data_IF_305463220700
#
_entry.id   IF_305463220700
#
_cell.length_a   1.000
_cell.length_b   1.000
_cell.length_c   1.000
_cell.angle_alpha   90.00
_cell.angle_beta   90.00
_cell.angle_gamma   90.00
#
_symmetry.space_group_name_H-M   'P 1'
#
loop_
_entity.id
_entity.type
_entity.pdbx_description
1 polymer ?
#
# COMPACT_ATOMS: atom_id res chain seq x y z
N UNK A 1 27.78 16.32 -5.00
CA UNK A 1 27.46 15.17 -5.94
C UNK A 1 28.25 14.09 -5.63
N UNK A 2 29.70 14.35 -5.49
CA UNK A 2 30.58 12.90 -6.06
C UNK A 2 30.13 11.91 -4.51
N UNK A 3 29.73 12.72 -3.28
CA UNK A 3 29.89 11.60 -2.16
C UNK A 3 28.34 11.08 -2.34
N UNK A 4 27.37 11.65 -2.44
CA UNK A 4 26.39 10.71 -2.59
C UNK A 4 26.42 9.92 -3.64
N UNK A 5 26.65 9.92 -4.86
CA UNK A 5 27.34 9.43 -5.81
C UNK A 5 28.00 7.45 -5.65
N UNK A 6 29.01 8.02 -4.96
CA UNK A 6 30.36 6.95 -4.25
C UNK A 6 29.20 6.20 -3.36
N UNK A 7 28.78 6.57 -2.43
CA UNK A 7 27.37 6.09 -1.26
C UNK A 7 26.31 5.30 -2.00
N UNK A 8 26.11 5.66 -3.02
CA UNK A 8 24.85 4.68 -3.71
C UNK A 8 25.07 4.05 -4.62
N UNK A 9 26.38 4.32 -4.90
CA UNK A 9 26.81 3.52 -6.53
C UNK A 9 27.56 2.48 -5.82
N UNK A 10 28.63 2.26 -5.17
CA UNK A 10 29.58 1.13 -4.52
C UNK A 10 29.11 0.81 -3.47
N UNK A 11 27.72 -0.25 -3.70
CA UNK A 11 27.36 -1.32 -2.60
C UNK A 11 27.94 -2.31 -2.22
N UNK A 12 29.55 -2.33 -2.67
CA UNK A 12 30.37 -3.49 -1.73
C UNK A 12 31.01 -2.72 -0.80
N UNK A 13 31.25 -1.64 -0.57
CA UNK A 13 32.25 -0.75 0.20
C UNK A 13 30.93 -0.50 1.18
N UNK A 14 29.77 0.31 0.72
CA UNK A 14 28.56 1.14 1.60
C UNK A 14 27.69 0.05 1.30
N UNK A 15 27.36 -0.96 2.16
CA UNK A 15 26.54 -2.29 2.61
C UNK A 15 25.71 -1.50 3.84
N UNK A 16 24.42 -2.07 3.51
CA UNK A 16 23.58 -1.75 4.37
C UNK A 16 23.17 -2.55 5.75
N UNK A 17 23.13 -1.98 6.46
CA UNK A 17 23.06 -2.83 7.84
C UNK A 17 21.40 -3.79 7.77
N UNK A 18 21.77 -4.84 6.98
CA UNK A 18 20.80 -5.55 7.17
C UNK A 18 20.01 -6.19 8.63
N UNK A 19 20.88 -6.19 9.11
CA UNK A 19 20.64 -6.30 10.97
C UNK A 19 19.82 -5.57 11.55
N UNK A 20 20.10 -4.65 11.29
CA UNK A 20 18.68 -3.37 11.52
C UNK A 20 17.46 -3.15 10.69
N UNK A 21 17.49 -4.31 9.61
CA UNK A 21 15.84 -4.08 8.96
C UNK A 21 15.45 -5.69 9.38
N UNK A 22 15.86 -6.60 10.15
CA UNK A 22 15.41 -7.76 10.99
C UNK A 22 13.90 -7.81 11.29
N UNK A 23 13.57 -6.75 12.09
CA UNK A 23 12.20 -6.84 12.37
C UNK A 23 10.94 -6.42 11.53
N UNK A 24 11.86 -6.48 10.13
CA UNK A 24 10.62 -5.73 8.95
C UNK A 24 10.56 -7.36 8.17
N UNK A 25 11.46 -8.07 8.60
CA UNK A 25 11.19 -9.71 8.66
C UNK A 25 9.55 -10.65 9.19
N UNK A 26 8.82 -10.37 9.49
CA UNK A 26 7.42 -10.90 9.99
C UNK A 26 7.19 -11.93 9.20
N UNK A 27 7.12 -11.72 7.91
CA UNK A 27 6.52 -13.35 7.07
C UNK A 27 7.75 -13.83 6.70
N UNK A 28 8.84 -13.20 6.43
CA UNK A 28 10.25 -13.77 5.77
C UNK A 28 11.06 -12.56 5.09
N UNK A 29 12.23 -13.04 4.53
CA UNK A 29 13.23 -11.95 4.15
C UNK A 29 12.39 -11.40 3.02
N UNK A 30 12.73 -9.97 2.39
CA UNK A 30 12.18 -8.99 1.82
C UNK A 30 13.79 -7.94 1.40
N UNK A 31 12.97 -7.21 -0.04
CA UNK A 31 13.98 -6.38 -0.45
C UNK A 31 14.37 -5.67 0.26
N UNK A 32 13.97 -4.81 1.33
CA UNK A 32 14.56 -3.89 2.83
C UNK A 32 15.52 -4.63 3.10
N UNK A 33 15.31 -6.08 3.33
CA UNK A 33 15.67 -6.74 4.59
C UNK A 33 17.04 -7.39 3.60
N UNK A 34 17.18 -7.39 2.65
CA UNK A 34 18.47 -8.74 2.02
C UNK A 34 19.22 -7.36 1.23
N UNK A 35 20.42 -8.14 1.21
CA UNK A 35 21.78 -7.49 0.39
C UNK A 35 22.45 -8.27 -0.45
N UNK A 36 23.48 -7.81 -1.41
CA UNK A 36 24.26 -8.79 -2.30
C UNK A 36 23.15 -9.01 -3.16
N UNK A 37 23.72 -10.57 -3.59
CA UNK A 37 22.78 -11.68 -5.04
C UNK A 37 21.00 -11.73 -3.84
N UNK A 38 21.01 -11.76 -2.43
CA UNK A 38 19.79 -12.03 -2.43
C UNK A 38 19.38 -11.12 -2.63
N UNK A 39 19.58 -9.44 -2.43
CA UNK A 39 18.67 -8.51 -2.63
C UNK A 39 18.40 -8.57 -4.28
N UNK A 40 19.43 -8.74 -5.00
CA UNK A 40 19.45 -8.68 -7.01
C UNK A 40 17.85 -9.83 -7.28
N UNK A 41 18.00 -11.08 -5.95
CA UNK A 41 16.99 -12.08 -6.16
C UNK A 41 15.58 -11.38 -5.92
N UNK A 42 15.50 -10.75 -5.01
CA UNK A 42 14.16 -9.99 -4.41
C UNK A 42 13.51 -8.68 -5.59
N UNK A 43 14.77 -8.16 -6.17
CA UNK A 43 14.53 -7.34 -6.82
C UNK A 43 14.32 -7.33 -7.91
N UNK A 44 14.76 -8.22 -9.33
CA UNK A 44 14.37 -9.14 -10.23
C UNK A 44 13.19 -9.66 -10.13
N UNK A 45 12.53 -10.02 -9.08
CA UNK A 45 11.05 -10.71 -9.16
C UNK A 45 10.01 -9.28 -8.82
N UNK A 46 10.56 -8.59 -8.36
CA UNK A 46 9.63 -7.39 -7.74
C UNK A 46 9.91 -6.52 -8.88
N UNK A 47 10.57 -6.38 -9.73
CA UNK A 47 10.43 -5.03 -10.89
C UNK A 47 9.76 -5.00 -11.49
N UNK A 48 8.97 -6.17 -12.22
CA UNK A 48 7.96 -6.09 -13.27
C UNK A 48 6.75 -5.84 -12.88
N UNK A 49 6.60 -5.85 -10.99
CA UNK A 49 5.18 -5.53 -11.24
C UNK A 49 5.17 -3.96 -10.56
N UNK A 50 7.09 -3.13 -10.89
CA UNK A 50 6.32 -1.83 -11.27
C UNK A 50 6.46 -1.15 -12.36
N UNK A 51 5.60 -1.98 -13.64
CA UNK A 51 5.75 -1.52 -14.86
C UNK A 51 4.85 0.16 -14.72
N UNK A 52 4.51 0.53 -16.21
CA UNK A 52 3.92 1.58 -16.59
C UNK A 52 2.16 0.73 -17.14
N UNK A 53 2.10 -0.09 -17.07
CA UNK A 53 0.55 -0.76 -17.16
C UNK A 53 0.19 -0.78 -15.95
N UNK A 54 1.04 -0.76 -14.51
CA UNK A 54 0.52 -1.06 -13.53
C UNK A 54 0.33 0.32 -12.77
N UNK A 55 1.36 1.16 -13.22
CA UNK A 55 0.83 2.63 -13.37
C UNK A 55 -0.81 3.36 -13.53
N UNK A 56 -0.76 2.72 -14.81
CA UNK A 56 -2.31 3.07 -15.60
C UNK A 56 -3.31 2.71 -14.17
N UNK A 57 -3.03 1.62 -14.01
CA UNK A 57 -4.24 0.71 -13.00
C UNK A 57 -4.22 1.60 -11.28
N UNK A 58 -3.25 1.91 -10.97
CA UNK A 58 -2.81 2.87 -9.91
C UNK A 58 -3.69 4.30 -10.15
N UNK A 59 -3.57 5.21 -11.52
CA UNK A 59 -4.03 6.26 -11.71
C UNK A 59 -5.45 6.30 -11.48
N UNK A 60 -5.94 5.37 -12.07
CA UNK A 60 -7.56 4.75 -12.63
C UNK A 60 -8.11 4.85 -10.71
N UNK A 61 -7.41 3.41 -10.07
CA UNK A 61 -7.91 3.67 -8.72
C UNK A 61 -7.66 4.91 -8.73
N UNK A 62 -6.57 5.67 -8.11
CA UNK A 62 -6.44 7.12 -7.57
C UNK A 62 -7.82 8.07 -8.33
N UNK A 63 -8.04 8.40 -9.19
CA UNK A 63 -9.12 9.32 -9.75
C UNK A 63 -10.66 8.36 -8.89
N UNK A 64 -10.96 7.07 -8.70
CA UNK A 64 -12.25 6.29 -8.00
C UNK A 64 -11.87 7.06 -6.90
N UNK A 65 -11.07 6.25 -5.88
CA UNK A 65 -10.70 6.89 -4.76
C UNK A 65 -11.05 8.15 -4.47
N UNK A 66 -10.60 9.27 -5.16
CA UNK A 66 -10.24 10.55 -5.15
C UNK A 66 -11.86 11.31 -5.20
N UNK A 67 -12.48 10.73 -6.53
CA UNK A 67 -14.34 10.76 -6.86
C UNK A 67 -14.89 10.75 -5.76
N UNK A 68 -14.92 9.38 -5.02
CA UNK A 68 -15.61 9.06 -4.38
C UNK A 68 -15.26 9.72 -2.93
N UNK A 69 -14.15 10.34 -2.34
CA UNK A 69 -14.41 11.23 -1.25
C UNK A 69 -14.89 12.35 -1.69
N UNK A 70 -14.39 12.98 -2.61
CA UNK A 70 -15.43 14.36 -2.87
C UNK A 70 -16.65 14.14 -3.28
N UNK A 71 -17.34 12.78 -3.63
CA UNK A 71 -18.58 13.45 -3.58
C UNK A 71 -19.45 12.89 -2.00
N UNK A 72 -18.52 12.44 -1.23
CA UNK A 72 -19.01 12.58 0.57
C UNK A 72 -18.39 13.94 0.44
N UNK A 73 -17.51 14.54 0.65
CA UNK A 73 -17.60 16.00 1.46
C UNK A 73 -18.67 16.72 0.75
N UNK A 74 -18.68 16.70 -0.71
CA UNK A 74 -20.06 17.27 -1.20
C UNK A 74 -21.50 16.98 -0.63
N UNK A 75 -21.65 15.62 -0.11
CA UNK A 75 -22.79 15.49 0.59
C UNK A 75 -22.81 16.17 2.12
N UNK A 76 -21.74 15.84 3.02
CA UNK A 76 -21.64 16.36 4.00
C UNK A 76 -22.07 17.57 4.06
N UNK A 77 -21.24 18.51 3.45
CA UNK A 77 -21.06 19.79 3.27
C UNK A 77 -22.44 20.08 2.91
N UNK A 78 -23.59 19.75 2.18
CA UNK A 78 -24.91 19.65 2.09
C UNK A 78 -25.86 19.55 3.37
N UNK A 79 -25.49 18.51 4.47
CA UNK A 79 -25.45 17.95 5.73
C UNK A 79 -25.46 18.90 6.62
N UNK A 80 -24.43 19.63 6.62
CA UNK A 80 -23.72 20.73 7.78
C UNK A 80 -24.32 21.92 7.73
N UNK A 81 -24.50 22.41 7.19
CA UNK A 81 -24.96 24.05 7.20
C UNK A 81 -25.40 24.90 8.47
N UNK A 82 -24.57 24.18 9.80
CA UNK A 82 -25.28 24.73 10.84
C UNK A 82 -23.53 24.70 11.69
N UNK A 83 -22.23 24.16 11.53
CA UNK A 83 -21.33 23.83 12.53
C UNK A 83 -19.90 24.10 11.81
N UNK A 84 -19.46 24.98 12.90
CA UNK A 84 -18.19 25.94 12.57
C UNK A 84 -17.24 25.43 11.46
N UNK A 85 -16.62 26.45 10.19
CA UNK A 85 -16.22 26.44 9.47
C UNK A 85 -14.64 25.67 9.43
N UNK A 86 -14.47 25.56 10.99
CA UNK A 86 -12.66 25.24 11.15
C UNK A 86 -12.57 24.13 11.47
N UNK A 87 -13.06 23.20 11.57
CA UNK A 87 -13.32 21.50 12.00
C UNK A 87 -12.40 20.73 10.49
N UNK A 88 -13.09 21.15 9.37
CA UNK A 88 -12.90 20.44 8.41
C UNK A 88 -11.58 20.78 7.77
N UNK A 89 -10.62 21.88 7.95
CA UNK A 89 -9.71 21.47 7.12
C UNK A 89 -8.11 20.93 7.71
N UNK A 90 -8.46 20.32 9.61
CA UNK A 90 -7.79 19.64 10.11
C UNK A 90 -7.73 18.25 9.96
N UNK A 91 -8.86 18.30 9.36
CA UNK A 91 -9.21 16.48 9.69
C UNK A 91 -9.29 15.92 7.65
N UNK A 92 -9.02 16.70 6.95
CA UNK A 92 -9.22 16.37 5.66
C UNK A 92 -7.65 16.01 5.26
N UNK A 93 -7.14 16.54 5.64
CA UNK A 93 -4.94 16.68 5.11
C UNK A 93 -4.82 15.13 6.09
N UNK A 94 -4.62 15.73 7.22
CA UNK A 94 -4.27 14.28 8.32
C UNK A 94 -4.61 13.15 8.31
N UNK A 95 -6.45 12.60 7.95
CA UNK A 95 -7.12 11.36 7.72
C UNK A 95 -7.08 10.80 6.45
N UNK A 96 -6.84 11.88 5.50
CA UNK A 96 -7.52 11.68 4.47
C UNK A 96 -6.14 11.01 3.55
N UNK A 97 -5.67 11.74 3.45
CA UNK A 97 -3.90 11.05 2.72
C UNK A 97 -3.44 9.52 2.73
N UNK A 98 -3.78 9.53 4.86
CA UNK A 98 -3.20 7.91 4.50
C UNK A 98 -4.32 6.77 4.41
N UNK A 99 -5.49 7.42 4.26
CA UNK A 99 -6.50 6.27 4.30
C UNK A 99 -6.75 5.98 2.42
N UNK A 100 -6.11 7.43 1.95
CA UNK A 100 -6.51 7.29 0.65
C UNK A 100 -5.56 6.24 0.10
N UNK A 101 -3.71 6.40 0.61
CA UNK A 101 -2.63 6.05 -0.58
C UNK A 101 -3.09 4.87 0.25
N UNK A 102 -3.30 4.29 1.47
CA UNK A 102 -3.60 3.54 2.09
C UNK A 102 -4.77 2.14 0.77
N UNK A 103 -6.03 2.89 0.39
CA UNK A 103 -6.54 2.05 -0.60
C UNK A 103 -6.42 2.33 -1.38
N UNK A 104 -5.54 3.01 -2.30
CA UNK A 104 -4.92 3.28 -3.77
C UNK A 104 -3.92 1.98 -3.61
N UNK A 105 -2.86 1.74 -2.59
CA UNK A 105 -1.73 0.99 -2.46
C UNK A 105 -2.60 -0.49 -2.56
N UNK A 106 -3.46 -0.91 -2.12
CA UNK A 106 -4.21 -1.47 -1.74
C UNK A 106 -4.74 -1.94 -2.92
N UNK A 107 -6.07 -1.59 -3.37
CA UNK A 107 -6.55 -1.58 -4.33
C UNK A 107 -5.62 -2.34 -6.09
N UNK A 108 -4.69 -1.43 -6.29
CA UNK A 108 -3.51 -1.24 -6.57
C UNK A 108 -2.99 -2.63 -6.90
N UNK A 109 -2.51 -2.92 -5.12
CA UNK A 109 -1.45 -3.84 -5.12
C UNK A 109 -1.69 -5.29 -5.37
N UNK A 110 -2.91 -5.49 -4.31
CA UNK A 110 -3.27 -6.83 -4.30
C UNK A 110 -5.13 -7.14 -5.08
N UNK A 111 -5.60 -6.13 -5.55
CA UNK A 111 -6.94 -6.20 -6.53
C UNK A 111 -8.36 -6.33 -6.03
N UNK A 112 -8.27 -6.65 -4.38
CA UNK A 112 -9.27 -6.01 -3.56
C UNK A 112 -9.90 -5.14 -3.52
N UNK A 113 -10.62 -4.34 -4.62
CA UNK A 113 -11.24 -2.88 -4.03
C UNK A 113 -11.99 -2.98 -2.61
N UNK A 114 -11.21 -2.48 -2.17
CA UNK A 114 -11.51 -1.56 -0.72
C UNK A 114 -12.65 -0.60 -1.06
N UNK A 115 -13.98 -0.47 -0.71
CA UNK A 115 -14.80 0.84 -0.44
C UNK A 115 -14.11 1.89 0.33
N UNK A 116 -14.00 2.97 -0.36
CA UNK A 116 -14.61 4.32 1.11
C UNK A 116 -15.38 4.09 2.32
N UNK A 117 -16.41 3.62 2.16
CA UNK A 117 -17.26 3.73 2.91
C UNK A 117 -17.62 2.09 3.95
N UNK A 118 -17.59 1.48 3.71
CA UNK A 118 -17.25 0.22 4.20
C UNK A 118 -16.60 -0.58 4.87
N UNK A 119 -16.69 -0.36 6.47
CA UNK A 119 -15.97 -2.00 7.01
C UNK A 119 -17.56 -2.34 7.41
N UNK A 120 -18.73 -2.59 7.10
CA UNK A 120 -19.80 -3.29 7.39
C UNK A 120 -19.65 -4.62 6.53
N UNK A 121 -19.19 -4.66 5.72
CA UNK A 121 -18.63 -6.40 5.50
C UNK A 121 -18.77 -7.24 6.16
N UNK A 122 -19.48 -7.80 6.27
CA UNK A 122 -19.47 -9.27 7.31
C UNK A 122 -17.52 -10.07 7.32
N UNK A 123 -16.62 -10.41 7.75
CA UNK A 123 -15.41 -10.69 7.83
C UNK A 123 -15.76 -12.19 6.77
N UNK A 124 -14.50 -12.25 6.30
CA UNK A 124 -14.73 -14.00 5.40
C UNK A 124 -14.88 -14.98 6.23
N UNK A 125 -15.67 -16.27 5.46
CA UNK A 125 -15.45 -17.24 6.41
C UNK A 125 -14.27 -17.55 7.26
N UNK A 126 -14.03 -17.41 8.18
CA UNK A 126 -12.66 -18.39 9.34
C UNK A 126 -11.82 -17.01 9.24
N UNK A 127 -12.36 -15.20 9.14
CA UNK A 127 -11.48 -14.29 9.67
C UNK A 127 -12.35 -13.68 10.70
N UNK A 128 -11.97 -12.70 11.25
CA UNK A 128 -12.24 -11.89 12.68
C UNK A 128 -12.43 -10.64 11.92
N UNK A 129 -11.12 -10.18 11.40
CA UNK A 129 -11.50 -8.80 10.69
C UNK A 129 -11.69 -8.82 9.69
N UNK A 130 -12.01 -8.04 8.93
CA UNK A 130 -12.52 -7.29 7.45
C UNK A 130 -11.07 -7.35 7.25
N UNK A 131 -10.64 -7.87 5.32
CA UNK A 131 -9.31 -7.46 5.10
C UNK A 131 -8.65 -6.25 5.37
N UNK A 132 -9.63 -5.03 5.25
CA UNK A 132 -9.27 -3.20 5.44
C UNK A 132 -9.21 -3.23 7.11
N UNK A 133 -9.96 -3.71 7.42
CA UNK A 133 -9.25 -3.34 9.63
C UNK A 133 -7.96 -4.52 9.59
N UNK A 134 -7.74 -5.48 8.81
CA UNK A 134 -6.38 -6.00 9.01
C UNK A 134 -5.57 -5.34 8.11
N UNK A 135 -5.38 -4.54 7.63
CA UNK A 135 -4.52 -4.14 6.96
C UNK A 135 -4.19 -2.66 7.70
N UNK A 136 -5.04 -2.04 8.06
CA UNK A 136 -5.39 -0.66 8.64
C UNK A 136 -4.34 -0.77 10.10
N UNK A 137 -4.81 -2.28 11.21
CA UNK A 137 -4.22 -2.21 12.26
C UNK A 137 -3.12 -2.84 12.51
N UNK A 138 -2.61 -3.82 11.46
CA UNK A 138 -1.49 -3.96 10.81
C UNK A 138 0.16 -3.04 10.88
N UNK A 139 -0.77 -1.92 9.75
CA UNK A 139 0.05 -0.57 9.30
C UNK A 139 0.10 0.23 10.42
N UNK A 140 -1.19 0.73 11.37
CA UNK A 140 -0.87 1.11 12.29
C UNK A 140 -0.08 0.66 13.72
N UNK A 141 -0.13 -0.65 13.63
CA UNK A 141 0.81 -1.00 15.02
C UNK A 141 2.03 -1.41 13.82
N UNK A 142 2.37 -1.15 13.17
CA UNK A 142 3.49 -1.93 12.83
C UNK A 142 4.79 -1.62 13.83
N UNK A 143 4.96 0.17 13.87
CA UNK A 143 5.35 0.40 14.81
C UNK A 143 5.97 -0.37 16.32
N UNK A 144 4.39 -0.32 16.85
CA UNK A 144 4.69 -1.31 18.28
C UNK A 144 5.33 -2.48 17.68
N UNK A 145 4.58 -3.45 16.75
CA UNK A 145 5.20 -4.57 16.60
C UNK A 145 6.62 -4.67 16.39
N UNK A 146 7.68 -3.93 16.04
CA UNK A 146 8.49 -3.51 15.50
C UNK A 146 9.43 -3.17 16.65
N UNK A 147 9.10 -3.08 17.64
CA UNK A 147 9.59 -2.31 18.80
C UNK A 147 9.32 -3.44 19.77
N UNK A 148 8.16 -4.49 20.02
CA UNK A 148 7.98 -5.45 20.77
C UNK A 148 8.80 -6.92 20.23
N UNK A 149 9.82 -7.34 21.51
CA UNK A 149 10.70 -8.10 20.92
C UNK A 149 9.38 -9.78 20.80
N UNK A 150 9.83 -10.60 20.38
CA UNK A 150 9.20 -11.79 20.14
C UNK A 150 8.67 -12.83 20.84
N UNK A 151 8.90 -12.41 22.00
CA UNK A 151 8.21 -13.37 23.32
C UNK A 151 7.49 -12.53 23.91
N UNK A 152 7.36 -10.96 23.57
CA UNK A 152 6.96 -10.19 24.35
C UNK A 152 5.39 -10.67 24.37
N UNK A 153 4.82 -10.97 23.16
CA UNK A 153 3.38 -11.42 23.51
C UNK A 153 2.65 -12.84 24.83
N UNK A 154 4.11 -13.78 24.58
CA UNK A 154 3.64 -14.57 25.59
C UNK A 154 3.74 -14.03 27.04
N UNK A 155 4.18 -13.10 27.44
CA UNK A 155 4.67 -12.46 28.32
C UNK A 155 3.29 -11.79 29.19
N UNK A 156 2.75 -10.76 28.09
CA UNK A 156 1.83 -9.90 27.93
C UNK A 156 -0.22 -10.59 28.10
N UNK A 157 0.03 -12.57 27.81
CA UNK A 157 -0.64 -13.12 28.22
C UNK A 157 -0.70 -13.64 29.61
N UNK A 158 0.60 -13.57 29.83
CA UNK A 158 0.61 -14.02 31.45
C UNK A 158 0.16 -12.76 32.52
N UNK A 159 0.49 -11.74 32.35
CA UNK A 159 0.50 -10.35 32.85
C UNK A 159 -0.40 -9.25 31.82
N UNK A 160 -1.29 -9.63 32.86
CA UNK A 160 -2.44 -8.67 32.02
C UNK A 160 -2.22 -7.39 32.39
N UNK A 161 -1.84 -6.70 31.86
CA UNK A 161 -1.99 -4.72 31.57
C UNK A 161 -2.63 -4.11 30.84
N UNK A 162 -3.81 -3.46 31.96
CA UNK A 162 -4.80 -2.68 30.91
C UNK A 162 -3.71 -1.80 29.11
N UNK A 163 -5.18 -1.80 28.28
CA UNK A 163 -4.61 -1.25 26.98
C UNK A 163 -3.17 -2.09 26.18
N UNK A 164 -2.21 -2.14 27.35
CA UNK A 164 -1.02 -2.78 26.77
C UNK A 164 -1.64 -4.19 25.75
N UNK A 165 -2.34 -5.19 26.89
CA UNK A 165 -2.11 -6.21 26.23
C UNK A 165 -3.46 -6.59 25.08
N UNK A 166 -4.56 -5.67 25.32
CA UNK A 166 -5.43 -5.48 24.23
C UNK A 166 -4.48 -5.21 22.89
N UNK A 167 -3.73 -4.07 22.74
CA UNK A 167 -3.20 -3.72 21.71
C UNK A 167 -2.26 -5.15 21.11
N UNK A 168 -1.60 -5.87 22.03
CA UNK A 168 -0.53 -6.89 21.34
C UNK A 168 -1.86 -7.60 20.60
N UNK A 169 -2.80 -8.18 21.33
CA UNK A 169 -3.77 -9.33 20.84
C UNK A 169 -4.30 -8.75 19.44
N UNK A 170 -4.48 -7.46 19.58
CA UNK A 170 -4.93 -6.51 18.55
C UNK A 170 -3.74 -6.68 17.05
N UNK A 171 -3.01 -6.52 17.44
CA UNK A 171 -1.02 -6.47 16.97
C UNK A 171 -1.56 -8.11 16.38
N UNK A 172 -1.12 -8.97 17.00
CA UNK A 172 -0.85 -9.65 16.79
C UNK A 172 -2.09 -10.59 15.88
N UNK A 173 -2.92 -10.36 16.05
CA UNK A 173 -4.39 -11.18 15.54
C UNK A 173 -3.88 -10.36 13.91
N UNK A 174 -4.05 -9.01 13.96
CA UNK A 174 -4.01 -8.42 12.58
C UNK A 174 -2.93 -8.47 11.38
N UNK A 175 -1.79 -8.93 12.27
CA UNK A 175 -0.73 -9.92 11.18
C UNK A 175 -0.85 -10.99 11.17
N UNK A 176 -1.40 -11.88 11.65
CA UNK A 176 -1.83 -13.34 11.59
C UNK A 176 -3.16 -13.60 10.24
N UNK A 177 -4.04 -12.28 10.56
CA UNK A 177 -5.19 -12.33 9.52
C UNK A 177 -4.94 -11.61 7.95
N UNK A 178 -3.70 -10.63 8.38
CA UNK A 178 -3.40 -10.34 7.27
C UNK A 178 -2.99 -11.23 6.09
N UNK A 179 -1.60 -11.84 6.92
CA UNK A 179 -0.64 -12.96 6.35
C UNK A 179 -1.66 -14.06 5.74
N UNK A 180 -2.64 -14.15 6.52
CA UNK A 180 -4.09 -15.46 5.65
C UNK A 180 -4.95 -14.72 4.35
N UNK A 181 -4.71 -13.35 4.29
CA UNK A 181 -5.47 -12.79 3.25
C UNK A 181 -4.40 -12.71 2.31
N UNK A 182 -2.98 -12.16 2.35
CA UNK A 182 -2.27 -12.40 1.63
C UNK A 182 -1.87 -13.66 0.73
N UNK A 183 -1.93 -14.86 1.75
CA UNK A 183 -1.73 -15.89 0.74
C UNK A 183 -2.90 -16.14 0.08
N UNK A 184 -3.91 -16.43 0.42
CA UNK A 184 -5.14 -16.55 -0.65
C UNK A 184 -5.37 -15.84 -1.67
N UNK A 185 -4.64 -14.63 -1.55
CA UNK A 185 -4.36 -13.50 -3.03
C UNK A 185 -3.57 -14.50 -3.76
N UNK A 186 -2.11 -14.44 -3.14
CA UNK A 186 -0.90 -15.11 -3.87
C UNK A 186 -1.66 -16.35 -4.46
N UNK A 187 -2.24 -17.28 -3.99
CA UNK A 187 -2.89 -19.05 -4.23
C UNK A 187 -3.99 -18.45 -5.64
N UNK A 188 -4.68 -17.02 -5.41
CA UNK A 188 -5.91 -17.19 -6.47
C UNK A 188 -4.75 -16.43 -7.81
N UNK A 189 -3.82 -15.72 -7.36
CA UNK A 189 -2.65 -15.10 -8.81
C UNK A 189 -2.14 -16.32 -9.02
N UNK A 190 -1.87 -17.25 -8.26
CA UNK A 190 -1.06 -18.63 -9.02
C UNK A 190 -1.90 -19.42 -10.07
N UNK A 191 -3.37 -19.39 -9.56
CA UNK A 191 -4.19 -20.36 -10.16
C UNK A 191 -4.96 -19.82 -11.51
N UNK A 192 -4.34 -18.26 -11.56
CA UNK A 192 -5.16 -17.38 -12.79
C UNK A 192 -3.53 -17.27 -13.42
N UNK A 193 -2.81 -17.30 -13.18
CA UNK A 193 -1.32 -17.76 -13.89
C UNK A 193 -1.37 -18.72 -14.87
N UNK A 194 -1.88 -19.75 -14.07
CA UNK A 194 -1.64 -21.30 -14.85
C UNK A 194 -2.66 -21.52 -15.35
N UNK A 195 -3.97 -20.74 -15.18
CA UNK A 195 -5.03 -20.57 -16.55
C UNK A 195 -4.43 -19.60 -17.87
N UNK A 196 -3.19 -18.81 -17.54
CA UNK A 196 -3.21 -18.22 -18.86
C UNK A 196 -3.88 -16.58 -18.48
N UNK A 197 -4.64 -16.34 -17.89
CA UNK A 197 -5.45 -14.95 -17.34
C UNK A 197 -4.80 -13.82 -17.77
N UNK A 198 -4.75 -12.93 -18.18
CA UNK A 198 -4.33 -11.59 -18.69
C UNK A 198 -4.28 -10.52 -16.97
N UNK A 199 -2.91 -10.08 -16.96
CA UNK A 199 -3.26 -9.29 -15.41
C UNK A 199 -3.98 -8.28 -15.66
N UNK A 200 -4.90 -7.90 -16.53
CA UNK A 200 -6.26 -6.86 -16.81
C UNK A 200 -7.11 -6.60 -15.53
N UNK A 201 -6.74 -7.45 -14.72
CA UNK A 201 -7.30 -7.11 -13.05
C UNK A 201 -7.07 -5.81 -12.32
N UNK A 202 -7.48 -5.37 -11.43
CA UNK A 202 -7.07 -4.87 -10.27
C UNK A 202 -6.11 -5.31 -9.36
N UNK A 203 -5.52 -6.70 -9.18
CA UNK A 203 -4.95 -7.39 -8.73
C UNK A 203 -3.28 -6.94 -9.53
N UNK A 204 -2.71 -6.35 -10.61
CA UNK A 204 -1.72 -6.25 -11.27
C UNK A 204 -0.39 -6.35 -10.69
N UNK A 205 0.09 -6.12 -9.49
CA UNK A 205 1.10 -6.19 -8.96
C UNK A 205 1.29 -7.50 -8.67
N UNK A 206 0.25 -8.09 -7.67
CA UNK A 206 0.08 -9.37 -7.28
C UNK A 206 0.20 -10.26 -8.26
N UNK A 207 -0.45 -10.14 -9.42
CA UNK A 207 0.02 -11.25 -10.22
C UNK A 207 1.10 -11.20 -11.05
N UNK A 208 1.83 -10.06 -10.99
CA UNK A 208 3.09 -10.05 -11.82
C UNK A 208 4.01 -10.31 -11.18
N UNK A 209 4.05 -9.92 -9.76
CA UNK A 209 5.05 -10.58 -9.02
C UNK A 209 4.76 -12.38 -8.65
N UNK A 210 3.79 -12.57 -8.81
CA UNK A 210 3.65 -14.24 -8.51
C UNK A 210 4.33 -14.90 -10.11
N UNK A 211 3.82 -14.10 -10.93
CA UNK A 211 4.07 -15.07 -12.72
C UNK A 211 6.07 -14.84 -12.62
N UNK A 212 6.70 -13.48 -12.40
CA UNK A 212 8.01 -13.85 -12.13
C UNK A 212 8.77 -14.95 -11.31
N UNK A 213 7.37 -14.89 -10.56
CA UNK A 213 8.06 -16.13 -9.15
C UNK A 213 7.73 -17.71 -9.99
N UNK A 214 6.76 -17.52 -10.81
CA UNK A 214 6.45 -19.11 -11.52
C UNK A 214 7.48 -19.25 -12.64
N UNK A 215 8.15 -18.31 -13.21
CA UNK A 215 8.67 -18.30 -14.36
C UNK A 215 9.78 -19.61 -14.72
N UNK A 216 10.03 -20.47 -15.84
CA UNK A 216 10.95 -21.50 -15.70
C UNK A 216 12.33 -21.32 -15.70
N UNK A 217 12.63 -20.72 -15.98
CA UNK A 217 14.30 -19.87 -15.52
C UNK A 217 14.47 -19.99 -14.10
N UNK A 218 13.53 -19.55 -13.29
CA UNK A 218 13.52 -19.67 -11.74
C UNK A 218 14.43 -20.79 -10.70
N UNK A 219 14.88 -21.89 -11.41
CA UNK A 219 14.77 -22.66 -10.23
C UNK A 219 15.50 -22.28 -9.33
N UNK A 220 16.85 -21.59 -8.80
CA UNK A 220 17.20 -20.87 -8.11
C UNK A 220 16.94 -19.39 -7.45
N UNK A 221 15.96 -18.65 -8.42
CA UNK A 221 15.48 -17.46 -8.32
C UNK A 221 14.13 -17.12 -7.55
N UNK A 222 13.34 -18.09 -7.19
CA UNK A 222 12.21 -18.44 -6.78
C UNK A 222 12.42 -17.61 -5.45
N UNK A 223 11.13 -17.03 -5.04
CA UNK A 223 10.86 -16.42 -3.76
C UNK A 223 10.03 -17.52 -2.81
N UNK A 224 10.38 -18.05 -2.02
CA UNK A 224 9.17 -18.90 -0.99
C UNK A 224 8.05 -17.86 -0.51
N UNK A 225 6.62 -18.45 -0.38
CA UNK A 225 5.89 -17.46 0.40
C UNK A 225 5.86 -16.73 1.33
N UNK A 226 6.43 -16.95 1.97
CA UNK A 226 7.03 -15.92 3.42
C UNK A 226 7.58 -14.52 2.81
N UNK A 227 8.70 -15.07 1.43
CA UNK A 227 9.42 -14.16 1.12
C UNK A 227 8.53 -13.05 -0.12
N UNK A 228 7.93 -13.50 -0.38
CA UNK A 228 6.77 -12.87 -1.39
C UNK A 228 5.43 -12.35 -0.50
N UNK A 229 4.87 -12.66 0.73
CA UNK A 229 4.35 -11.96 1.59
C UNK A 229 4.73 -10.90 2.51
N UNK A 230 6.23 -10.81 2.72
CA UNK A 230 7.13 -9.81 3.40
C UNK A 230 7.15 -8.78 2.15
N UNK A 231 7.83 -9.31 0.72
CA UNK A 231 8.01 -8.03 -0.14
C UNK A 231 6.20 -7.41 -0.38
N UNK A 232 5.38 -8.18 -0.35
CA UNK A 232 4.18 -7.58 -0.52
C UNK A 232 3.62 -6.33 0.83
N UNK A 233 4.10 -6.94 1.70
CA UNK A 233 3.43 -6.22 2.94
C UNK A 233 4.50 -5.29 2.90
N UNK A 234 5.82 -5.35 2.31
CA UNK A 234 6.95 -4.43 2.50
C UNK A 234 6.16 -2.86 1.08
N UNK A 235 5.95 -3.00 0.12
CA UNK A 235 5.33 -2.35 -0.43
C UNK A 235 4.26 -1.80 -0.21
N UNK A 236 3.19 -2.30 0.65
CA UNK A 236 2.04 -1.35 0.97
C UNK A 236 2.55 -0.41 2.25
N UNK A 237 3.39 -1.34 3.23
CA UNK A 237 3.85 0.23 4.14
C UNK A 237 4.81 1.12 3.93
N UNK A 238 5.61 0.78 2.89
CA UNK A 238 6.54 2.17 2.14
C UNK A 238 5.69 2.92 1.21
N UNK A 239 4.80 2.47 0.72
CA UNK A 239 3.54 3.52 -0.40
C UNK A 239 2.93 4.28 0.35
N UNK A 240 2.65 4.05 1.89
CA UNK A 240 1.38 3.91 2.50
C UNK A 240 1.76 5.69 3.15
N UNK A 241 2.61 5.60 3.97
CA UNK A 241 3.27 6.50 5.00
C UNK A 241 4.02 7.78 4.14
N UNK A 242 4.63 7.50 3.54
CA UNK A 242 5.73 8.21 2.54
C UNK A 242 4.78 8.94 1.50
N UNK A 243 4.46 8.70 1.03
CA UNK A 243 3.26 9.35 -0.17
C UNK A 243 2.16 10.27 0.63
N UNK A 244 1.64 9.80 2.00
CA UNK A 244 0.94 10.32 2.15
C UNK A 244 1.23 11.69 2.90
N UNK A 245 2.34 11.64 3.68
CA UNK A 245 2.76 12.98 4.32
C UNK A 245 3.50 13.89 2.75
N UNK A 246 3.84 13.33 2.04
CA UNK A 246 4.73 14.19 1.25
C UNK A 246 3.37 14.83 -0.02
N UNK A 247 2.05 14.17 -0.21
CA UNK A 247 0.99 14.90 -0.36
C UNK A 247 0.33 15.95 0.53
N UNK A 248 0.35 15.10 2.04
CA UNK A 248 0.01 16.35 3.20
C UNK A 248 1.08 17.73 2.99
N UNK A 249 2.49 17.76 2.73
CA UNK A 249 3.33 18.68 2.49
C UNK A 249 3.10 19.77 0.83
N UNK A 250 2.51 18.98 0.28
CA UNK A 250 2.47 19.01 -1.63
C UNK A 250 0.86 20.47 -1.09
N UNK A 251 -0.26 20.02 -0.23
CA UNK A 251 -0.96 20.07 -0.33
C UNK A 251 -1.12 21.49 0.50
N UNK A 252 -0.31 21.52 1.85
CA UNK A 252 0.00 22.61 2.40
C UNK A 252 0.83 23.48 1.87
N UNK A 253 1.87 23.12 1.22
CA UNK A 253 2.91 23.89 0.33
C UNK A 253 1.69 25.04 -0.74
N UNK A 254 0.80 24.32 -1.60
CA UNK A 254 0.10 24.53 -2.59
C UNK A 254 -1.09 25.62 -1.59
N UNK A 255 -1.79 25.66 -0.54
CA UNK A 255 -2.54 26.48 0.03
C UNK A 255 -1.34 27.84 0.67
N UNK A 256 -0.06 27.64 1.08
CA UNK A 256 0.36 28.68 1.66
C UNK A 256 1.06 29.58 -0.05
N UNK A 257 1.44 29.18 -1.21
CA UNK A 257 1.59 29.19 -2.40
C UNK A 257 0.59 29.82 -3.11
N UNK A 258 -0.27 30.83 -3.27
CA UNK A 258 -1.18 30.73 -4.67
C UNK A 258 -0.97 30.62 -5.80
N UNK A 259 0.27 31.53 -6.15
CA UNK A 259 1.11 31.79 -7.45
C UNK A 259 1.65 30.28 -8.10
N UNK A 260 1.82 29.35 -7.22
CA UNK A 260 2.08 27.67 -7.50
C UNK A 260 1.18 27.09 -7.31
N UNK A 261 -0.06 27.65 -6.82
CA UNK A 261 -1.20 26.69 -7.09
C UNK A 261 -2.23 27.32 -8.24
N UNK A 262 -2.06 28.52 -8.41
CA UNK A 262 -2.52 28.88 -10.04
C UNK A 262 -1.90 28.32 -11.21
N UNK A 263 -0.40 28.00 -10.97
CA UNK A 263 0.48 27.58 -11.96
C UNK A 263 -0.19 26.46 -12.85
N UNK A 264 -0.34 25.65 -11.45
CA UNK A 264 -0.19 24.09 -11.62
C UNK A 264 -1.43 23.59 -12.01
N UNK A 265 -2.57 24.63 -11.45
CA UNK A 265 -4.36 24.94 -12.17
C UNK A 265 -4.18 24.83 -13.61
N UNK A 266 -3.53 25.91 -13.45
CA UNK A 266 -3.20 26.13 -15.49
C UNK A 266 -3.02 24.91 -16.36
N UNK A 267 -1.72 24.53 -15.75
CA UNK A 267 -1.14 23.04 -16.38
C UNK A 267 -2.08 21.96 -16.53
N UNK A 268 -3.20 21.82 -15.31
CA UNK A 268 -4.21 20.67 -15.22
C UNK A 268 -5.09 20.83 -16.43
N UNK A 269 -5.39 22.18 -16.79
CA UNK A 269 -6.44 22.62 -17.66
C UNK A 269 -5.74 22.88 -18.99
N UNK A 270 -4.91 22.52 -19.18
CA UNK A 270 -4.06 22.44 -20.71
C UNK A 270 -4.35 21.31 -20.62
N UNK A 271 -4.14 20.11 -20.14
CA UNK A 271 -3.91 18.39 -20.25
C UNK A 271 -5.21 18.12 -20.19
N UNK A 272 -6.30 18.42 -19.14
CA UNK A 272 -7.52 18.22 -19.39
C UNK A 272 -8.10 19.15 -19.28
N UNK A 273 -8.85 19.59 -20.41
CA UNK A 273 -10.15 20.50 -20.48
C UNK A 273 -11.16 20.38 -20.54
N UNK A 274 -12.08 21.25 -19.28
CA UNK A 274 -13.41 20.95 -19.21
C UNK A 274 -14.34 20.26 -20.62
N UNK A 275 -15.07 19.22 -20.02
CA UNK A 275 -15.41 18.25 -21.20
C UNK A 275 -14.67 17.16 -21.76
N UNK A 276 -13.46 16.86 -21.00
CA UNK A 276 -12.99 15.47 -21.68
C UNK A 276 -13.18 14.19 -20.76
N UNK A 277 -14.52 13.90 -20.61
CA UNK A 277 -15.17 12.74 -20.55
C UNK A 277 -14.99 12.11 -18.69
N UNK A 278 -16.21 12.26 -18.23
CA UNK A 278 -16.38 11.41 -17.27
C UNK A 278 -15.79 10.33 -16.62
N UNK A 279 -14.90 9.85 -16.77
CA UNK A 279 -14.19 8.00 -16.42
C UNK A 279 -15.77 7.35 -15.78
N UNK A 280 -15.89 6.91 -16.89
CA UNK A 280 -17.39 6.19 -16.62
C UNK A 280 -18.17 5.90 -17.84
N UNK A 281 -17.82 5.98 -19.11
CA UNK A 281 -18.52 5.82 -20.15
C UNK A 281 -17.74 5.70 -21.37
N UNK A 282 -16.20 4.81 -21.52
CA UNK A 282 -15.85 4.48 -22.52
C UNK A 282 -14.48 3.75 -22.91
N UNK A 283 -15.09 2.22 -23.03
CA UNK A 283 -13.99 0.96 -23.67
C UNK A 283 -12.90 1.98 -24.13
N UNK A 284 -11.98 2.05 -23.55
CA UNK A 284 -10.38 1.93 -24.20
C UNK A 284 -9.77 0.63 -24.73
N UNK A 285 -10.43 0.75 -26.05
CA UNK A 285 -9.58 -0.67 -27.17
C UNK A 285 -8.27 0.15 -27.71
N UNK A 286 -7.25 -0.70 -27.05
CA UNK A 286 -6.47 -0.92 -27.52
C UNK A 286 -6.16 -1.72 -29.22
N UNK A 287 -5.85 -0.64 -29.99
CA UNK A 287 -5.42 -1.04 -31.23
C UNK A 287 -3.84 -1.17 -31.35
#
# INVERSE_FOLDING_TARGET
MDAIKAITSDRVTFRKDAVSYEPLNYYGKNIISTEMSEWKRHRAIAAPAFSEANNALVWTETLRIITDWFNQLDATQRTEKSASNNAFSDLAIEVVSPMATLLITSAAGFGRRVSWEDDSAAPASGYTLTLRSAVITAVENFFFRMLTPDWFPAISSIVKVPFLSARVHATQQAFEELGRYMLELVSSARASVVEGRSSASSAALLHNLVEANTSPEGGSKCLSDGELLSNIFSFLLAGHETSAHSLGFAISLLALHPEAQSKMYAEVRKVWPEGSGTVGSSSVSFD
#
